data_IF_794574132490
#
_entry.id   IF_794574132490
#
_cell.length_a   1.000
_cell.length_b   1.000
_cell.length_c   1.000
_cell.angle_alpha   90.00
_cell.angle_beta   90.00
_cell.angle_gamma   90.00
#
_symmetry.space_group_name_H-M   'P 1'
#
loop_
_entity.id
_entity.type
_entity.pdbx_description
1 polymer ?
#
# COMPACT_ATOMS: atom_id res chain seq x y z
N UNK A 1 22.23 -13.32 16.06
CA UNK A 1 21.88 -12.15 14.87
C UNK A 1 20.62 -11.85 14.74
N UNK A 2 19.14 -13.14 14.62
CA UNK A 2 18.27 -12.61 14.31
C UNK A 2 17.26 -12.30 15.60
N UNK A 3 17.90 -12.54 16.75
CA UNK A 3 17.31 -11.51 18.19
C UNK A 3 17.17 -10.59 18.43
N UNK A 4 18.07 -9.53 18.01
CA UNK A 4 18.59 -8.29 17.31
C UNK A 4 17.70 -7.88 16.83
N UNK A 5 16.99 -8.07 15.08
CA UNK A 5 16.62 -7.95 14.48
C UNK A 5 14.91 -7.66 14.96
N UNK A 6 14.89 -8.80 15.34
CA UNK A 6 13.44 -9.07 15.78
C UNK A 6 13.11 -8.36 17.29
N UNK A 7 13.57 -8.26 18.44
CA UNK A 7 13.98 -7.22 19.12
C UNK A 7 13.65 -5.49 18.87
N UNK A 8 14.29 -5.48 17.95
CA UNK A 8 14.06 -3.84 16.94
C UNK A 8 12.95 -3.77 16.56
N UNK A 9 12.19 -4.70 15.66
CA UNK A 9 11.01 -4.20 14.94
C UNK A 9 9.92 -4.27 16.62
N UNK A 10 10.19 -5.02 17.51
CA UNK A 10 9.13 -5.13 18.64
C UNK A 10 9.14 -3.88 18.97
N UNK A 11 10.61 -3.17 19.33
CA UNK A 11 10.17 -1.89 19.61
C UNK A 11 9.80 -0.97 19.21
N UNK A 12 9.67 -1.23 17.78
CA UNK A 12 9.37 -0.28 17.07
C UNK A 12 7.64 -0.20 16.69
N UNK A 13 7.18 -1.41 16.65
CA UNK A 13 6.09 -1.83 16.66
C UNK A 13 5.72 -1.64 17.94
N UNK A 14 6.18 -1.45 19.55
CA UNK A 14 5.58 -0.74 20.37
C UNK A 14 5.37 0.68 20.46
N UNK A 15 6.08 1.12 20.00
CA UNK A 15 6.68 2.42 20.00
C UNK A 15 5.70 3.47 19.17
N UNK A 16 5.05 3.03 18.14
CA UNK A 16 4.02 3.10 16.98
C UNK A 16 2.77 3.11 17.77
N UNK A 17 2.00 4.80 17.74
CA UNK A 17 0.33 4.77 18.20
C UNK A 17 -0.31 3.58 17.43
N UNK A 18 -1.04 3.21 18.15
CA UNK A 18 -2.02 1.98 17.16
C UNK A 18 -3.09 3.04 16.64
N UNK A 19 -2.90 3.16 15.27
CA UNK A 19 -3.82 4.02 13.98
C UNK A 19 -5.16 3.40 14.40
N UNK A 20 -6.27 3.85 14.96
CA UNK A 20 -7.34 3.34 14.86
C UNK A 20 -7.80 3.10 13.10
N UNK A 21 -7.66 1.71 12.92
CA UNK A 21 -8.67 1.88 11.92
C UNK A 21 -9.99 2.32 11.53
N UNK A 22 -10.46 3.29 11.16
CA UNK A 22 -11.73 4.27 10.98
C UNK A 22 -12.60 2.96 9.98
N UNK A 23 -13.54 3.02 10.44
CA UNK A 23 -14.92 1.99 8.96
C UNK A 23 -14.32 2.53 8.07
N UNK A 24 -13.70 1.15 7.75
CA UNK A 24 -13.82 1.40 5.60
C UNK A 24 -14.88 0.63 5.41
N UNK A 25 -15.34 2.09 4.66
CA UNK A 25 -16.54 1.19 3.91
C UNK A 25 -15.82 0.28 2.04
N UNK A 26 -15.86 -0.91 2.38
CA UNK A 26 -15.14 -1.28 1.42
C UNK A 26 -15.46 -1.09 -0.21
N UNK A 27 -16.66 -0.50 -0.21
CA UNK A 27 -17.32 -0.56 -1.47
C UNK A 27 -16.33 0.66 -2.10
N UNK A 28 -16.32 1.98 -1.50
CA UNK A 28 -15.84 2.80 -1.79
C UNK A 28 -14.13 2.94 -2.07
N UNK A 29 -13.47 2.02 -1.23
CA UNK A 29 -11.91 1.45 -1.58
C UNK A 29 -11.90 1.00 -2.82
N UNK A 30 -12.74 0.09 -3.03
CA UNK A 30 -12.58 -0.66 -4.33
C UNK A 30 -13.09 0.02 -5.91
N UNK A 31 -14.37 1.12 -5.63
CA UNK A 31 -14.00 2.17 -6.45
C UNK A 31 -13.34 3.00 -6.78
N UNK A 32 -12.46 3.05 -5.81
CA UNK A 32 -11.18 4.14 -5.92
C UNK A 32 -9.80 3.61 -6.60
N UNK A 33 -9.73 2.16 -6.26
CA UNK A 33 -8.48 1.52 -6.88
C UNK A 33 -8.91 1.34 -8.09
N UNK A 34 -10.55 1.21 -9.13
CA UNK A 34 -10.97 1.09 -10.14
C UNK A 34 -10.80 2.40 -11.37
N UNK A 35 -11.09 3.23 -10.08
CA UNK A 35 -10.57 4.68 -10.65
C UNK A 35 -9.03 5.69 -10.83
N UNK A 36 -7.96 4.25 -10.28
CA UNK A 36 -6.45 4.86 -10.16
C UNK A 36 -6.21 4.74 -11.28
N UNK A 37 -5.22 5.42 -11.75
CA UNK A 37 -4.47 5.66 -12.72
C UNK A 37 -3.21 4.49 -12.63
N UNK A 38 -3.56 3.35 -13.97
CA UNK A 38 -2.45 2.14 -14.03
C UNK A 38 -1.30 2.31 -15.05
N UNK A 39 -0.35 1.99 -14.46
CA UNK A 39 0.68 1.70 -15.44
C UNK A 39 1.50 0.29 -15.33
N UNK A 40 1.38 -0.01 -16.45
CA UNK A 40 2.04 -1.48 -16.79
C UNK A 40 3.53 -1.67 -17.24
N UNK A 41 3.86 -2.79 -16.57
CA UNK A 41 5.68 -2.80 -16.98
C UNK A 41 5.66 -4.40 -17.02
N UNK A 42 6.60 -4.96 -17.98
CA UNK A 42 6.66 -6.58 -18.32
C UNK A 42 7.61 -6.68 -16.83
N UNK A 43 7.60 -7.70 -16.13
CA UNK A 43 8.56 -8.29 -15.00
C UNK A 43 9.69 -8.79 -15.74
N UNK A 44 10.75 -8.79 -14.57
CA UNK A 44 11.56 -9.80 -15.12
C UNK A 44 11.96 -11.58 -15.52
N UNK A 45 10.23 -11.91 -15.25
CA UNK A 45 9.76 -12.91 -15.80
C UNK A 45 8.76 -12.88 -16.56
N UNK A 46 8.03 -13.98 -16.85
CA UNK A 46 6.68 -14.07 -17.80
C UNK A 46 5.24 -13.32 -17.22
N UNK A 47 5.36 -12.58 -15.81
CA UNK A 47 4.21 -11.82 -15.74
C UNK A 47 4.21 -10.17 -16.00
N UNK A 48 3.38 -9.82 -15.63
CA UNK A 48 3.39 -8.16 -16.05
C UNK A 48 2.92 -7.22 -14.42
N UNK A 49 3.84 -6.55 -13.74
CA UNK A 49 3.59 -5.46 -13.19
C UNK A 49 2.87 -4.47 -13.33
N UNK A 50 1.65 -4.42 -12.74
CA UNK A 50 0.53 -3.32 -12.85
C UNK A 50 0.86 -2.48 -11.71
N UNK A 51 1.00 -0.80 -11.60
CA UNK A 51 1.26 0.01 -10.60
C UNK A 51 -0.33 0.76 -10.63
N UNK A 52 -0.59 0.90 -9.62
CA UNK A 52 -1.66 1.79 -9.30
C UNK A 52 -1.46 2.88 -8.49
N UNK A 53 -1.72 3.59 -8.75
CA UNK A 53 -1.54 5.37 -8.43
C UNK A 53 -2.52 6.11 -8.55
N UNK A 54 -3.33 7.00 -7.02
CA UNK A 54 -3.67 8.11 -6.97
C UNK A 54 -3.86 8.76 -6.03
N UNK A 55 -4.54 9.74 -5.89
CA UNK A 55 -3.64 11.06 -4.85
C UNK A 55 -4.19 10.14 -3.55
N UNK A 56 -4.90 9.42 -3.09
CA UNK A 56 -5.64 8.80 -1.90
C UNK A 56 -4.82 7.06 -2.04
N UNK A 57 -4.62 6.40 -3.22
CA UNK A 57 -4.40 4.77 -3.58
C UNK A 57 -3.46 4.81 -3.76
N UNK A 58 -2.14 3.99 -3.31
CA UNK A 58 -1.38 3.12 -4.16
C UNK A 58 -1.30 1.66 -4.00
N UNK A 59 -1.03 1.30 -5.09
CA UNK A 59 -1.02 -0.22 -5.18
C UNK A 59 -0.09 -0.76 -6.28
N UNK A 60 0.07 -2.72 -6.71
CA UNK A 60 0.66 -3.43 -7.46
C UNK A 60 -0.39 -4.50 -7.73
N UNK A 61 -0.37 -5.06 -8.79
CA UNK A 61 -0.92 -6.06 -9.14
C UNK A 61 0.13 -7.00 -10.51
N UNK A 62 0.25 -8.32 -9.74
CA UNK A 62 0.91 -8.92 -11.03
C UNK A 62 0.31 -10.13 -11.39
N UNK A 63 0.44 -9.96 -13.13
CA UNK A 63 -0.86 -11.07 -13.79
C UNK A 63 0.63 -11.81 -14.59
N UNK A 64 -0.14 -13.25 -14.35
CA UNK A 64 0.54 -14.32 -15.51
C UNK A 64 -0.57 -14.26 -16.53
N UNK A 65 -0.26 -14.63 -17.62
CA UNK A 65 -1.37 -15.17 -18.83
C UNK A 65 -2.13 -14.65 -19.02
N UNK A 66 -2.67 -13.35 -18.22
CA UNK A 66 -3.77 -12.56 -18.31
C UNK A 66 -4.93 -12.29 -16.67
N UNK A 67 -4.36 -13.03 -15.98
CA UNK A 67 -5.06 -13.71 -14.46
C UNK A 67 -4.13 -13.25 -13.88
N UNK A 68 -4.71 -12.51 -13.00
CA UNK A 68 -4.07 -12.08 -10.95
C UNK A 68 -3.50 -13.18 -10.34
N UNK A 69 -2.33 -13.16 -10.12
CA UNK A 69 -1.72 -13.91 -9.28
C UNK A 69 -1.50 -13.57 -7.88
N UNK A 70 -1.51 -12.06 -7.65
CA UNK A 70 -1.26 -11.53 -6.76
C UNK A 70 -1.61 -9.53 -6.79
N UNK A 71 -2.16 -9.12 -5.82
CA UNK A 71 -2.12 -7.99 -5.46
C UNK A 71 -2.42 -7.35 -4.52
N UNK A 72 -2.02 -5.94 -3.78
CA UNK A 72 -1.84 -5.39 -2.89
C UNK A 72 -2.34 -3.64 -3.42
N UNK A 73 -2.80 -2.87 -2.04
CA UNK A 73 -3.53 -1.92 -2.71
C UNK A 73 -3.04 -1.32 -1.16
N UNK A 74 -2.80 0.37 -0.51
CA UNK A 74 -2.73 0.22 0.38
C UNK A 74 -4.00 1.88 0.29
N UNK A 75 -4.40 2.98 1.25
CA UNK A 75 -4.76 4.17 1.10
C UNK A 75 -3.41 4.90 1.72
N UNK A 76 -2.78 5.94 0.77
CA UNK A 76 -2.03 6.62 1.13
C UNK A 76 -2.86 7.90 2.68
N UNK A 77 -2.76 7.74 3.73
CA UNK A 77 -3.07 8.75 4.25
C UNK A 77 -1.83 10.07 4.27
N UNK A 78 -3.00 11.00 3.27
CA UNK A 78 -2.68 12.20 3.97
C UNK A 78 -2.34 13.16 4.99
N UNK A 79 -1.26 12.96 5.31
CA UNK A 79 -0.54 13.35 6.66
C UNK A 79 -0.05 14.97 6.23
N UNK A 80 -0.66 15.77 5.51
CA UNK A 80 -0.78 17.00 5.86
C UNK A 80 -0.48 17.27 7.25
N UNK A 81 0.13 17.35 7.62
CA UNK A 81 0.81 17.67 9.20
C UNK A 81 1.82 18.80 8.64
N UNK A 82 0.40 20.36 8.24
CA UNK A 82 1.59 21.15 8.15
C UNK A 82 1.98 22.22 9.48
N UNK A 83 3.11 21.72 10.07
CA UNK A 83 4.03 22.34 11.30
C UNK A 83 4.28 23.51 10.51
N UNK A 84 3.51 24.43 10.27
CA UNK A 84 3.65 25.92 10.49
C UNK A 84 3.71 26.55 12.07
N UNK A 85 4.88 27.23 12.10
CA UNK A 85 4.72 28.26 13.18
C UNK A 85 5.55 27.27 14.40
N UNK A 86 6.37 27.97 15.41
CA UNK A 86 6.53 28.89 15.47
C UNK A 86 8.65 29.42 15.79
#
# INVERSE_FOLDING_TARGET
>A
LHDRIMGSYAIEAMLHERVGYGAIEPGSFIEEIMGADEKSYPSPGYGRDHRYTSDHITGSALTYRGEVVHSVFFRLRNDCSNTRNH
#
